data_IF_277787788419
#
_entry.id   IF_277787788419
#
_cell.length_a   1.000
_cell.length_b   1.000
_cell.length_c   1.000
_cell.angle_alpha   90.00
_cell.angle_beta   90.00
_cell.angle_gamma   90.00
#
_symmetry.space_group_name_H-M   'P 1'
#
loop_
_entity.id
_entity.type
_entity.pdbx_description
1 polymer ?
#
# COMPACT_ATOMS: atom_id res chain seq x y z
N UNK A 1 4.10 -24.17 -3.25
CA UNK A 1 2.84 -24.13 -2.49
C UNK A 1 2.51 -22.77 -2.57
N UNK A 2 1.54 -22.42 -3.45
CA UNK A 2 0.92 -21.28 -4.14
C UNK A 2 0.41 -20.43 -3.26
N UNK A 3 0.82 -19.63 -2.28
CA UNK A 3 0.19 -19.10 -1.07
C UNK A 3 -1.15 -18.25 -1.81
N UNK A 4 -2.54 -19.00 -1.36
CA UNK A 4 -3.60 -18.50 -1.71
C UNK A 4 -4.12 -16.75 -0.95
N UNK A 5 -2.95 -16.54 -0.30
CA UNK A 5 -3.42 -14.95 0.63
C UNK A 5 -3.04 -13.96 -0.09
N UNK A 6 -2.02 -13.38 -1.19
CA UNK A 6 -1.66 -12.60 -1.25
C UNK A 6 -2.94 -10.77 -1.56
N UNK A 7 -4.11 -11.39 -2.05
CA UNK A 7 -4.70 -10.75 -2.52
C UNK A 7 -5.84 -9.81 -1.15
N UNK A 8 -6.20 -11.03 -0.78
CA UNK A 8 -6.93 -10.58 0.82
C UNK A 8 -5.77 -9.64 2.06
N UNK A 9 -4.77 -9.83 1.80
CA UNK A 9 -3.81 -8.95 2.74
C UNK A 9 -3.75 -7.68 2.35
N UNK A 10 -3.79 -7.94 0.94
CA UNK A 10 -3.51 -6.71 0.03
C UNK A 10 -4.66 -5.50 -0.19
N UNK A 11 -5.79 -6.08 0.08
CA UNK A 11 -7.12 -5.58 0.19
C UNK A 11 -7.27 -4.87 2.15
N UNK A 12 -6.72 -5.95 2.96
CA UNK A 12 -6.35 -5.53 3.97
C UNK A 12 -5.60 -4.62 4.49
N UNK A 13 -3.99 -4.49 4.13
CA UNK A 13 -3.39 -3.70 4.05
C UNK A 13 -4.00 -2.01 3.23
N UNK A 14 -4.21 -1.92 2.16
CA UNK A 14 -5.38 -0.57 1.32
C UNK A 14 -6.10 -0.26 2.45
N UNK A 15 -7.23 -0.75 3.38
CA UNK A 15 -7.88 -0.52 4.30
C UNK A 15 -7.41 0.17 5.66
N UNK A 16 -5.85 -0.24 5.90
CA UNK A 16 -5.49 0.17 6.97
C UNK A 16 -4.69 1.27 6.50
N UNK A 17 -4.18 1.48 5.48
CA UNK A 17 -3.31 2.47 4.81
C UNK A 17 -4.50 3.65 4.56
N UNK A 18 -5.41 3.76 4.06
CA UNK A 18 -6.54 4.76 3.84
C UNK A 18 -7.27 5.20 5.67
N UNK A 19 -7.19 4.28 6.38
CA UNK A 19 -7.96 3.87 7.77
C UNK A 19 -6.85 5.17 9.15
N UNK A 20 -5.63 4.61 8.59
CA UNK A 20 -4.44 5.84 9.01
C UNK A 20 -4.37 7.23 8.76
N UNK A 21 -4.35 6.94 7.67
CA UNK A 21 -3.98 8.47 6.70
C UNK A 21 -5.62 9.53 6.89
N UNK A 22 -6.93 8.53 7.28
CA UNK A 22 -7.68 9.89 7.48
C UNK A 22 -8.46 10.05 5.83
N UNK A 23 -8.18 9.45 5.15
CA UNK A 23 -7.96 9.59 3.25
C UNK A 23 -9.15 8.44 2.89
N UNK A 24 -9.73 9.16 1.73
CA UNK A 24 -10.38 8.23 0.70
C UNK A 24 -9.31 7.38 -0.41
N UNK A 25 -9.37 6.33 -0.80
CA UNK A 25 -9.01 5.89 -2.31
C UNK A 25 -8.45 6.61 -3.11
N UNK A 26 -9.54 7.46 -3.16
CA UNK A 26 -9.49 8.87 -4.80
C UNK A 26 -8.44 9.75 -4.18
N UNK A 27 -7.96 9.77 -3.12
CA UNK A 27 -6.98 11.10 -2.68
C UNK A 27 -5.31 10.28 -2.53
N UNK A 28 -5.16 10.03 -3.58
CA UNK A 28 -2.93 9.57 -3.72
C UNK A 28 -2.78 10.42 -3.59
N UNK A 29 -2.66 11.68 -4.22
CA UNK A 29 -1.93 12.99 -4.16
C UNK A 29 -1.67 13.26 -2.67
N UNK A 30 -2.76 13.40 -1.61
CA UNK A 30 -2.19 13.38 -0.52
C UNK A 30 -1.81 12.47 0.28
N UNK A 31 -2.36 11.40 0.40
CA UNK A 31 -1.54 9.76 0.67
C UNK A 31 0.03 9.82 0.00
N UNK A 32 0.54 10.06 -0.83
CA UNK A 32 1.83 9.82 -1.72
C UNK A 32 2.79 10.82 -0.59
N UNK A 33 1.77 12.34 -0.51
CA UNK A 33 3.06 13.11 0.64
C UNK A 33 2.70 12.46 2.24
N UNK A 34 1.40 12.17 2.76
CA UNK A 34 1.75 11.24 3.93
C UNK A 34 2.92 10.55 3.79
N UNK A 35 2.37 9.36 3.44
CA UNK A 35 3.36 8.05 3.04
C UNK A 35 4.93 9.03 3.02
N UNK A 36 5.88 9.40 2.13
CA UNK A 36 6.87 9.92 2.00
C UNK A 36 7.11 10.56 3.29
N UNK A 37 6.43 11.67 3.90
CA UNK A 37 6.72 12.07 5.27
C UNK A 37 6.58 11.52 6.16
N UNK A 38 6.24 10.02 6.52
CA UNK A 38 6.61 9.02 7.52
C UNK A 38 7.66 8.49 7.38
N UNK A 39 7.78 7.61 6.10
CA UNK A 39 8.33 7.16 5.95
C UNK A 39 9.83 7.01 5.41
N UNK A 40 10.30 8.11 4.91
CA UNK A 40 10.92 8.95 3.95
C UNK A 40 11.13 8.01 2.40
N UNK A 41 10.44 7.10 2.57
CA UNK A 41 9.97 6.21 1.14
C UNK A 41 9.12 7.76 0.09
N UNK A 42 9.92 6.88 -1.27
CA UNK A 42 8.26 7.79 -2.35
C UNK A 42 8.21 6.56 -2.94
N UNK A 43 6.54 6.78 -3.12
CA UNK A 43 6.22 5.94 -4.19
C UNK A 43 5.18 6.73 -5.11
N UNK A 44 5.28 6.89 -6.44
CA UNK A 44 5.08 7.16 -7.07
C UNK A 44 3.66 7.38 -7.74
N UNK A 45 2.74 8.30 -8.15
CA UNK A 45 1.64 8.46 -8.02
C UNK A 45 0.47 7.70 -8.80
N UNK A 46 1.63 7.11 -9.68
CA UNK A 46 0.64 6.18 -10.46
C UNK A 46 1.13 4.75 -10.01
N UNK A 47 1.66 4.56 -9.58
CA UNK A 47 2.22 3.33 -8.21
C UNK A 47 0.63 3.27 -7.52
N UNK A 48 0.32 4.20 -6.58
CA UNK A 48 -1.03 4.29 -5.83
C UNK A 48 -2.27 4.29 -6.35
N UNK A 49 -2.09 5.08 -8.06
CA UNK A 49 -3.09 4.78 -9.13
C UNK A 49 -4.09 3.29 -8.54
N UNK A 50 -2.25 2.69 -9.00
CA UNK A 50 -3.29 1.18 -9.61
C UNK A 50 -3.32 0.43 -8.38
N UNK A 51 -2.27 0.89 -7.39
CA UNK A 51 -2.89 0.00 -6.58
C UNK A 51 -4.45 0.02 -5.83
N UNK A 52 -4.95 1.43 -5.20
CA UNK A 52 -5.83 1.87 -5.23
C UNK A 52 -7.06 1.53 -6.11
N UNK A 53 -6.75 1.01 -7.69
CA UNK A 53 -8.06 0.68 -8.50
C UNK A 53 -8.55 2.00 -9.52
N UNK A 54 -7.44 2.82 -9.52
CA UNK A 54 -7.98 4.66 -10.01
C UNK A 54 -7.30 4.46 -11.29
N UNK A 55 -6.14 3.31 -11.42
CA UNK A 55 -5.73 3.15 -12.95
C UNK A 55 -5.30 1.48 -13.47
N UNK A 56 -6.09 0.91 -14.35
CA UNK A 56 -5.74 0.08 -15.04
C UNK A 56 -4.15 -0.79 -14.76
N UNK A 57 -4.13 -1.64 -14.08
CA UNK A 57 -3.01 -2.22 -13.57
C UNK A 57 -2.76 -3.84 -14.00
N UNK A 58 -2.11 -3.88 -14.92
CA UNK A 58 -1.73 -5.71 -15.73
C UNK A 58 -1.26 -6.04 -14.81
N UNK A 59 -0.22 -6.00 -13.72
CA UNK A 59 0.27 -6.68 -12.75
C UNK A 59 0.27 -5.75 -11.25
N UNK A 60 0.25 -7.02 -10.28
CA UNK A 60 0.23 -6.38 -9.09
C UNK A 60 0.89 -5.64 -8.31
N UNK A 61 0.91 -4.71 -7.30
CA UNK A 61 2.08 -3.47 -6.61
C UNK A 61 3.32 -4.70 -6.43
N UNK A 62 4.44 -3.76 -6.63
CA UNK A 62 5.97 -4.07 -6.46
C UNK A 62 6.13 -4.46 -5.05
N UNK A 63 6.96 -5.33 -4.75
CA UNK A 63 7.30 -5.85 -3.09
C UNK A 63 7.45 -4.53 -2.77
N UNK A 64 8.47 -3.49 -3.06
CA UNK A 64 8.95 -2.08 -2.68
C UNK A 64 7.57 -1.68 -2.42
N UNK A 65 6.35 -1.34 -3.41
CA UNK A 65 5.22 -0.81 -2.69
C UNK A 65 4.43 -0.82 -1.67
N UNK A 66 4.20 -2.53 -1.38
CA UNK A 66 3.81 -3.50 -0.15
C UNK A 66 4.72 -3.31 0.84
N UNK A 67 5.87 -3.10 0.49
CA UNK A 67 6.85 -2.73 2.25
C UNK A 67 6.51 -1.02 2.30
N UNK A 68 6.09 -0.64 1.34
CA UNK A 68 6.18 1.35 1.95
C UNK A 68 4.62 1.60 2.53
N UNK A 69 3.62 0.71 2.05
CA UNK A 69 2.77 0.91 2.36
C UNK A 69 2.40 -0.30 3.76
N UNK A 70 2.99 -1.33 3.87
CA UNK A 70 2.92 -1.99 5.25
C UNK A 70 3.86 -0.91 6.65
N UNK A 71 4.91 -0.67 6.07
CA UNK A 71 6.15 0.47 7.23
C UNK A 71 5.00 1.82 7.45
N UNK A 72 4.35 2.29 6.53
CA UNK A 72 3.11 3.47 6.69
C UNK A 72 3.02 2.85 7.80
N UNK A 73 2.29 1.32 7.91
CA UNK A 73 1.03 1.21 8.51
C UNK A 73 2.02 0.59 9.86
N UNK A 74 3.14 0.90 9.86
CA UNK A 74 3.96 0.38 11.33
C UNK A 74 3.86 -1.14 11.34
N UNK A 75 4.06 -1.31 10.25
CA UNK A 75 4.86 -2.77 10.13
C UNK A 75 6.44 -2.63 9.54
N UNK A 76 7.34 -3.80 10.18
CA UNK A 76 8.49 -3.89 9.81
C UNK A 76 8.92 -3.69 7.85
N UNK A 77 7.56 -4.34 7.53
CA UNK A 77 7.51 -4.77 6.12
C UNK A 77 6.10 -5.25 5.41
N UNK A 78 5.99 -5.53 4.07
CA UNK A 78 5.17 -6.55 3.80
C UNK A 78 5.18 -8.55 4.29
N UNK A 79 6.03 -8.89 4.25
CA UNK A 79 6.80 -10.13 4.77
C UNK A 79 5.79 -10.30 6.75
N UNK A 80 6.10 -8.78 7.09
CA UNK A 80 5.85 -8.75 8.55
C UNK A 80 3.93 -8.84 8.80
N UNK A 81 3.85 -7.98 7.76
CA UNK A 81 2.19 -7.71 7.63
C UNK A 81 1.56 -8.85 6.78
N UNK A 82 1.93 -9.73 6.58
CA UNK A 82 1.63 -10.94 6.06
C UNK A 82 1.45 -11.78 7.61
N UNK A 83 2.14 -12.41 8.38
CA UNK A 83 2.73 -12.95 8.88
C UNK A 83 1.47 -12.67 10.15
N UNK A 84 1.14 -11.50 10.92
CA UNK A 84 0.33 -11.24 11.60
C UNK A 84 -1.20 -11.68 11.55
#
# INVERSE_FOLDING_TARGET
MSNPFPDAYFETLKGMVLKKAGLNFTETSALKSIITAQTGHQLSLYALNKAFGLAPARFKPSPYTLDVLALFCGYEGWDHFCRV
#
